data_IF_683021291826
#
_entry.id   IF_683021291826
#
_cell.length_a   1.000
_cell.length_b   1.000
_cell.length_c   1.000
_cell.angle_alpha   90.00
_cell.angle_beta   90.00
_cell.angle_gamma   90.00
#
_symmetry.space_group_name_H-M   'P 1'
#
loop_
_entity.id
_entity.type
_entity.pdbx_description
1 polymer ?
#
# COMPACT_ATOMS: atom_id res chain seq x y z
N UNK A 1 -1.72 -0.88 -20.83
CA UNK A 1 -2.57 0.18 -20.53
C UNK A 1 -3.20 0.20 -18.94
N UNK A 2 -3.18 0.58 -18.39
CA UNK A 2 -4.19 0.49 -17.64
C UNK A 2 -5.31 0.86 -17.20
N UNK A 3 -6.51 -0.25 -16.42
CA UNK A 3 -7.69 -0.72 -16.60
C UNK A 3 -8.36 -0.47 -15.45
N UNK A 4 -9.27 0.74 -15.35
CA UNK A 4 -9.68 1.30 -14.12
C UNK A 4 -10.66 0.46 -13.85
N UNK A 5 -11.34 0.13 -13.03
CA UNK A 5 -12.45 -0.63 -12.36
C UNK A 5 -13.14 -0.01 -11.38
N UNK A 6 -14.03 0.04 -10.37
CA UNK A 6 -14.56 0.19 -9.38
C UNK A 6 -13.55 0.03 -8.67
N UNK A 7 -13.03 0.47 -7.46
CA UNK A 7 -12.01 -0.04 -6.62
C UNK A 7 -10.93 -0.69 -6.91
N UNK A 8 -10.33 -0.54 -8.12
CA UNK A 8 -9.22 -1.45 -8.94
C UNK A 8 -8.64 -0.66 -10.49
N UNK A 9 -7.35 -1.13 -10.10
CA UNK A 9 -6.38 -0.69 -11.18
C UNK A 9 -5.73 -1.94 -12.28
N UNK A 10 -6.14 -2.67 -13.22
CA UNK A 10 -6.03 -3.36 -13.39
C UNK A 10 -4.81 -3.22 -14.50
N UNK A 11 -3.97 -4.43 -15.04
CA UNK A 11 -2.59 -4.23 -15.94
C UNK A 11 -1.57 -3.37 -14.85
N UNK A 12 -1.82 -3.41 -13.38
CA UNK A 12 -0.75 -2.49 -12.87
C UNK A 12 0.98 -3.66 -12.90
N UNK A 13 0.95 -3.54 -14.24
CA UNK A 13 2.40 -4.52 -14.58
C UNK A 13 3.38 -2.89 -14.76
N UNK A 14 3.40 -1.85 -13.88
CA UNK A 14 4.70 -0.66 -14.16
C UNK A 14 5.42 -0.29 -13.49
N UNK A 15 6.81 0.33 -13.98
CA UNK A 15 8.06 0.29 -13.34
C UNK A 15 7.65 0.92 -12.03
N UNK A 16 8.79 0.47 -11.07
CA UNK A 16 8.26 0.90 -9.35
C UNK A 16 8.08 2.52 -9.25
N UNK A 17 9.11 3.66 -10.16
CA UNK A 17 9.01 4.70 -10.07
C UNK A 17 7.37 5.15 -10.49
N UNK A 18 6.66 4.58 -11.56
CA UNK A 18 5.25 4.88 -12.04
C UNK A 18 4.20 4.16 -10.87
N UNK A 19 4.28 2.88 -10.27
CA UNK A 19 3.99 2.42 -8.88
C UNK A 19 4.10 3.63 -7.82
N UNK A 20 5.07 4.16 -7.39
CA UNK A 20 5.38 5.49 -6.39
C UNK A 20 4.36 6.52 -6.68
N UNK A 21 4.51 6.62 -8.26
CA UNK A 21 3.81 8.06 -8.23
C UNK A 21 2.21 7.97 -8.27
N UNK A 22 1.54 6.85 -8.78
CA UNK A 22 -0.29 6.73 -8.54
C UNK A 22 0.05 6.26 -6.85
N UNK A 23 0.45 5.86 -6.15
CA UNK A 23 0.49 5.57 -4.89
C UNK A 23 0.55 6.80 -4.17
N UNK A 24 1.44 7.58 -4.26
CA UNK A 24 1.66 9.11 -3.84
C UNK A 24 0.34 9.93 -4.07
N UNK A 25 -0.49 9.51 -4.85
CA UNK A 25 -2.11 10.24 -5.17
C UNK A 25 -2.85 10.38 -3.48
N UNK A 26 -2.80 9.05 -3.08
CA UNK A 26 -3.39 8.71 -1.94
C UNK A 26 -3.07 9.08 -0.89
N UNK A 27 -1.46 10.20 -0.85
CA UNK A 27 -1.27 11.10 0.36
C UNK A 27 -1.43 12.57 0.06
N UNK A 28 -2.07 12.89 1.37
CA UNK A 28 -2.25 14.48 1.61
C UNK A 28 -1.57 15.20 2.76
N UNK A 29 -2.47 16.55 3.18
CA UNK A 29 -1.78 17.25 3.92
C UNK A 29 -1.95 16.27 5.20
N UNK A 30 -3.31 15.72 5.33
CA UNK A 30 -3.59 14.74 6.54
C UNK A 30 -3.65 13.49 6.48
N UNK A 31 -3.12 12.98 5.71
CA UNK A 31 -3.19 11.28 5.52
C UNK A 31 -1.43 11.25 5.25
N UNK A 32 -1.24 9.69 5.95
CA UNK A 32 -0.06 9.39 5.80
C UNK A 32 -0.25 8.27 4.68
N UNK A 33 1.06 7.58 3.73
CA UNK A 33 0.79 5.79 3.61
C UNK A 33 1.50 5.22 4.57
N UNK A 34 1.43 3.96 4.89
CA UNK A 34 2.27 3.25 5.88
C UNK A 34 2.29 1.46 5.27
N UNK A 35 2.99 1.04 5.51
CA UNK A 35 4.06 -0.45 5.04
C UNK A 35 3.70 -1.29 6.12
N UNK A 36 3.08 -2.53 6.12
CA UNK A 36 3.20 -3.15 7.15
C UNK A 36 4.89 -3.58 7.13
N UNK A 37 5.72 -4.75 8.45
CA UNK A 37 6.60 -5.32 8.57
C UNK A 37 6.49 -5.72 9.61
N UNK A 38 6.28 -7.08 9.81
CA UNK A 38 5.86 -8.29 10.99
C UNK A 38 7.22 -7.86 11.43
N UNK A 39 7.60 -8.06 12.61
CA UNK A 39 8.39 -8.00 13.74
C UNK A 39 9.41 -9.43 13.52
N UNK A 40 8.36 -10.61 13.17
CA UNK A 40 9.25 -11.83 12.83
C UNK A 40 10.47 -11.33 11.53
N UNK A 41 9.84 -11.09 10.74
CA UNK A 41 10.96 -10.67 9.93
C UNK A 41 12.40 -10.07 10.10
N UNK A 42 12.62 -9.54 11.33
CA UNK A 42 13.75 -8.94 11.60
C UNK A 42 14.48 -10.12 12.27
N UNK A 43 14.02 -11.50 12.44
CA UNK A 43 14.68 -12.78 12.41
C UNK A 43 15.73 -13.09 11.46
N UNK A 44 15.34 -13.07 10.11
CA UNK A 44 15.42 -13.51 8.86
C UNK A 44 16.20 -12.41 8.47
N UNK A 45 16.05 -10.93 8.48
CA UNK A 45 16.37 -9.58 7.89
C UNK A 45 16.88 -8.28 9.34
N UNK A 46 17.79 -8.98 10.10
CA UNK A 46 18.04 -7.98 10.54
C UNK A 46 18.59 -6.33 10.84
N UNK A 47 19.28 -6.29 9.24
CA UNK A 47 19.79 -5.03 8.74
C UNK A 47 18.76 -4.13 8.41
N UNK A 48 17.42 -4.51 8.32
CA UNK A 48 15.98 -3.88 8.47
C UNK A 48 15.29 -3.05 9.54
N UNK A 49 16.24 -3.50 10.73
CA UNK A 49 15.53 -3.21 12.01
C UNK A 49 15.86 -1.77 12.75
N UNK A 50 16.68 -1.10 12.12
CA UNK A 50 16.83 0.60 12.40
C UNK A 50 16.37 1.33 11.24
N UNK A 51 16.28 0.75 10.43
CA UNK A 51 15.26 1.50 8.85
C UNK A 51 13.91 1.37 9.28
N UNK A 52 13.07 0.19 9.73
CA UNK A 52 11.89 0.38 9.92
C UNK A 52 11.70 0.94 11.20
N UNK A 53 12.31 0.68 12.17
CA UNK A 53 11.98 1.08 13.51
C UNK A 53 12.22 2.82 13.53
N UNK A 54 12.62 3.28 12.86
CA UNK A 54 13.22 4.72 12.88
C UNK A 54 11.94 5.33 11.92
N UNK A 55 11.46 4.63 11.36
CA UNK A 55 9.97 4.71 9.92
C UNK A 55 8.80 4.72 10.72
N UNK A 56 8.70 3.92 11.80
CA UNK A 56 7.60 3.41 12.43
C UNK A 56 6.43 4.57 12.37
N UNK A 57 5.16 4.42 12.70
CA UNK A 57 4.35 5.82 13.55
C UNK A 57 3.26 4.41 14.27
N UNK A 58 3.03 3.58 13.61
CA UNK A 58 2.47 2.86 14.61
C UNK A 58 2.76 0.90 14.77
N UNK A 59 3.13 1.03 16.07
CA UNK A 59 3.17 -0.59 16.20
C UNK A 59 1.84 -1.01 17.15
N UNK A 60 1.46 -2.47 16.34
CA UNK A 60 0.40 -2.80 16.71
C UNK A 60 0.24 -4.18 16.42
N UNK A 61 -0.68 -5.29 17.47
CA UNK A 61 -0.78 -6.83 16.85
C UNK A 61 -2.75 -6.81 16.15
N UNK A 62 -3.01 -5.70 15.84
CA UNK A 62 -4.52 -5.89 14.68
C UNK A 62 -4.13 -6.40 13.63
N UNK A 63 -4.99 -6.84 13.33
CA UNK A 63 -4.86 -7.46 11.63
C UNK A 63 -5.78 -6.27 10.99
N UNK A 64 -5.43 -5.79 10.18
CA UNK A 64 -5.86 -4.37 9.13
C UNK A 64 -6.18 -5.13 8.05
N UNK A 65 -5.91 -6.34 7.69
CA UNK A 65 -5.70 -6.96 6.54
C UNK A 65 -5.91 -8.12 6.94
N UNK A 66 -7.77 -8.88 6.39
CA UNK A 66 -7.79 -10.17 6.54
C UNK A 66 -6.68 -11.40 6.18
N UNK A 67 -5.94 -11.73 6.91
CA UNK A 67 -4.30 -12.38 6.67
C UNK A 67 -4.61 -13.54 7.42
N UNK A 68 -5.10 -15.06 6.83
CA UNK A 68 -5.34 -16.41 7.18
C UNK A 68 -3.61 -17.23 7.25
N UNK A 69 -2.61 -16.32 8.45
CA UNK A 69 -2.04 -16.92 8.23
C UNK A 69 -1.71 -17.34 9.72
N UNK A 70 -1.38 -18.76 10.24
CA UNK A 70 -1.40 -19.39 11.61
C UNK A 70 -0.11 -18.78 12.70
N UNK A 71 0.90 -18.20 11.73
CA UNK A 71 2.03 -17.78 12.21
C UNK A 71 2.04 -16.10 12.66
N UNK A 72 1.22 -15.47 12.50
CA UNK A 72 1.19 -13.85 12.42
C UNK A 72 0.24 -13.46 13.75
N UNK A 73 -0.47 -15.03 14.38
CA UNK A 73 -1.55 -14.30 15.41
C UNK A 73 -1.47 -13.87 16.65
N UNK A 74 -0.06 -13.55 16.85
CA UNK A 74 0.98 -12.91 17.96
C UNK A 74 1.85 -12.00 17.94
N UNK A 75 2.04 -11.74 16.72
CA UNK A 75 3.43 -10.84 16.31
C UNK A 75 2.74 -9.35 15.83
N UNK A 76 4.05 -8.81 16.43
CA UNK A 76 4.50 -6.74 16.33
C UNK A 76 4.20 -6.83 15.09
N UNK A 77 3.18 -5.90 14.41
CA UNK A 77 3.22 -5.07 12.77
C UNK A 77 3.88 -3.89 13.33
N UNK A 78 5.15 -3.76 12.62
CA UNK A 78 5.57 -1.68 12.15
C UNK A 78 4.89 -1.25 10.91
N UNK A 79 4.02 -0.51 11.57
CA UNK A 79 3.22 0.06 10.38
C UNK A 79 4.75 1.49 9.80
N UNK A 80 5.09 1.64 9.20
CA UNK A 80 6.25 2.48 8.74
C UNK A 80 6.01 3.30 7.35
N UNK A 81 6.52 4.79 7.65
CA UNK A 81 5.99 5.66 6.55
C UNK A 81 7.15 6.01 5.44
N UNK A 82 7.17 5.96 4.18
CA UNK A 82 8.18 6.28 3.40
C UNK A 82 8.50 8.15 3.89
N UNK A 83 9.68 8.23 3.84
CA UNK A 83 10.22 9.88 3.99
C UNK A 83 9.91 10.27 3.00
N UNK A 84 10.43 10.07 1.90
CA UNK A 84 9.95 11.05 0.62
C UNK A 84 10.20 10.01 -1.16
N UNK A 85 9.70 10.34 -2.09
CA UNK A 85 9.57 9.65 -3.32
C UNK A 85 11.04 8.45 -3.46
N UNK A 86 12.08 8.85 -3.24
CA UNK A 86 12.98 7.75 -3.43
C UNK A 86 13.21 6.37 -2.05
N UNK A 87 12.58 6.78 -1.46
CA UNK A 87 12.22 6.19 0.08
C UNK A 87 10.60 5.12 -0.36
N UNK A 88 10.15 5.55 -0.96
CA UNK A 88 8.84 4.75 -1.82
C UNK A 88 8.90 3.81 -2.80
N UNK A 89 10.05 4.31 -3.59
CA UNK A 89 10.57 3.54 -4.61
C UNK A 89 11.24 2.54 -3.95
N UNK A 90 11.97 2.59 -2.82
CA UNK A 90 12.95 1.55 -2.56
C UNK A 90 12.25 0.38 -1.53
N UNK A 91 11.12 1.28 -0.86
CA UNK A 91 10.20 0.07 -0.26
C UNK A 91 9.19 -0.56 -1.51
N UNK A 92 8.66 -0.49 -2.05
CA UNK A 92 8.17 -0.77 -3.23
C UNK A 92 9.01 -2.32 -4.09
N UNK A 93 10.68 -1.92 -4.33
CA UNK A 93 11.11 -2.72 -4.68
C UNK A 93 11.50 -3.57 -3.99
N UNK A 94 11.55 -4.04 -2.06
CA UNK A 94 11.86 -4.98 -1.45
C UNK A 94 10.81 -5.57 -1.65
N UNK A 95 9.74 -5.72 -2.10
CA UNK A 95 8.21 -6.13 -2.16
C UNK A 95 7.47 -6.39 -3.60
N UNK A 96 8.48 -6.27 -4.69
CA UNK A 96 7.81 -5.43 -5.75
C UNK A 96 6.19 -6.44 -5.62
N UNK A 97 6.32 -7.83 -6.15
CA UNK A 97 5.54 -8.85 -6.39
C UNK A 97 3.69 -8.16 -5.84
N UNK A 98 3.95 -7.99 -4.34
CA UNK A 98 2.75 -8.23 -3.47
C UNK A 98 2.98 -7.68 -2.38
N UNK A 99 2.99 -6.47 -2.26
CA UNK A 99 2.89 -5.45 -1.37
C UNK A 99 1.84 -5.50 -0.97
N UNK A 100 1.46 -4.85 0.28
CA UNK A 100 -0.01 -3.86 1.22
C UNK A 100 0.83 -2.73 1.27
N UNK A 101 -0.25 -1.84 1.69
CA UNK A 101 -0.19 -0.40 2.23
C UNK A 101 -1.63 0.11 3.02
N UNK A 102 -1.70 0.66 4.10
CA UNK A 102 -2.92 1.62 4.20
C UNK A 102 -2.85 3.33 4.27
N UNK A 103 -3.62 3.43 3.75
CA UNK A 103 -3.93 5.42 4.09
C UNK A 103 -4.33 5.97 5.37
N UNK A 104 -3.02 6.59 6.54
CA UNK A 104 -4.02 6.19 7.66
C UNK A 104 -4.26 8.40 8.16
N UNK A 105 -4.90 8.86 8.20
CA UNK A 105 -4.78 10.49 8.90
C UNK A 105 -3.50 10.08 10.06
N UNK A 106 -2.59 11.08 9.99
CA UNK A 106 -1.46 11.59 10.61
C UNK A 106 -1.19 11.37 12.01
N UNK A 107 -2.71 11.93 12.53
CA UNK A 107 -2.68 11.38 14.01
C UNK A 107 -4.07 10.34 14.30
N UNK A 108 -4.11 9.67 13.41
CA UNK A 108 -5.59 8.22 13.47
C UNK A 108 -4.52 6.96 13.70
N UNK A 109 -5.99 6.12 13.91
CA UNK A 109 -5.10 4.89 14.43
C UNK A 109 -5.39 4.07 13.18
N UNK A 110 -5.06 2.71 13.37
CA UNK A 110 -5.03 2.12 12.02
C UNK A 110 -6.38 1.52 11.68
N UNK A 111 -7.41 1.15 12.64
CA UNK A 111 -8.98 1.45 12.07
C UNK A 111 -9.82 2.86 11.74
N UNK A 112 -9.51 3.78 11.47
CA UNK A 112 -9.34 5.09 10.97
C UNK A 112 -9.08 5.26 9.63
N UNK A 113 -8.24 3.80 8.89
CA UNK A 113 -8.01 3.69 7.84
C UNK A 113 -8.94 4.39 6.50
N UNK A 114 -8.54 5.65 5.95
CA UNK A 114 -9.12 5.95 4.65
C UNK A 114 -8.79 4.77 3.59
N UNK A 115 -8.32 4.68 3.19
CA UNK A 115 -8.12 3.17 2.02
C UNK A 115 -6.84 2.27 2.96
N UNK A 116 -7.18 0.93 2.08
CA UNK A 116 -6.18 -0.39 2.42
C UNK A 116 -6.24 -0.68 0.72
N UNK A 117 -4.84 -0.95 0.45
CA UNK A 117 -4.16 -1.06 -1.23
C UNK A 117 -3.40 -2.29 -0.68
N UNK A 118 -4.33 -3.12 -1.88
CA UNK A 118 -3.04 -4.80 -1.89
C UNK A 118 -3.15 -4.53 -3.36
N UNK A 119 -1.50 -5.16 -3.62
CA UNK A 119 -1.18 -5.93 -4.99
C UNK A 119 -1.52 -7.14 -5.09
N UNK A 120 -1.93 -7.91 -6.41
CA UNK A 120 -1.83 -9.37 -6.28
C UNK A 120 -1.77 -10.00 -7.91
N UNK A 121 -1.19 -10.60 -8.52
CA UNK A 121 -0.25 -10.61 -9.35
C UNK A 121 -0.96 -11.92 -10.36
N UNK A 122 -1.57 -12.41 -9.47
CA UNK A 122 -2.81 -13.61 -10.41
C UNK A 122 -4.24 -13.28 -10.70
N UNK A 123 -4.58 -11.99 -10.71
CA UNK A 123 -6.02 -11.47 -11.11
C UNK A 123 -6.61 -11.48 -12.44
N UNK A 124 -7.71 -12.35 -12.71
CA UNK A 124 -7.98 -12.71 -13.97
C UNK A 124 -9.22 -11.35 -14.41
N UNK A 125 -8.78 -10.56 -15.72
CA UNK A 125 -9.12 -9.51 -16.38
C UNK A 125 -9.78 -9.72 -17.69
N UNK A 126 -10.84 -9.74 -18.26
CA UNK A 126 -11.13 -10.13 -19.89
C UNK A 126 -10.38 -11.23 -20.10
N UNK A 127 -10.61 -12.50 -19.06
CA UNK A 127 -10.19 -13.45 -19.79
C UNK A 127 -8.46 -14.00 -19.41
N UNK A 128 -8.20 -12.52 -19.35
CA UNK A 128 -6.51 -12.67 -19.39
C UNK A 128 -5.66 -12.61 -18.20
N UNK A 129 -4.51 -13.38 -17.30
CA UNK A 129 -4.33 -13.12 -15.93
C UNK A 129 -3.63 -11.79 -16.03
N UNK A 130 -2.99 -11.29 -14.86
CA UNK A 130 -2.92 -9.78 -14.98
C UNK A 130 -2.57 -9.57 -13.47
N UNK A 131 -1.90 -8.33 -12.94
CA UNK A 131 -1.46 -7.72 -11.84
C UNK A 131 -2.41 -6.79 -11.69
N UNK A 132 -2.85 -6.30 -10.48
CA UNK A 132 -3.77 -5.56 -10.17
C UNK A 132 -3.35 -4.95 -8.68
N UNK A 133 -4.14 -3.71 -8.64
CA UNK A 133 -3.96 -2.86 -7.43
C UNK A 133 -5.62 -2.86 -7.14
N UNK A 134 -5.61 -3.33 -6.20
CA UNK A 134 -7.18 -3.58 -4.99
C UNK A 134 -7.13 -2.38 -4.05
N UNK A 135 -8.59 -1.55 -4.25
CA UNK A 135 -8.35 -0.62 -3.43
C UNK A 135 -9.66 -1.23 -2.34
N UNK A 136 -9.60 -0.87 -1.23
CA UNK A 136 -10.84 -0.64 -0.40
C UNK A 136 -10.93 0.32 0.36
N UNK A 137 -12.02 0.98 0.41
CA UNK A 137 -12.31 2.70 0.66
C UNK A 137 -12.82 2.18 1.94
N UNK A 138 -12.70 3.67 3.05
CA UNK A 138 -13.88 3.84 3.73
C UNK A 138 -15.32 4.62 3.59
N UNK A 139 -14.40 5.30 2.92
CA UNK A 139 -15.79 6.14 2.28
C UNK A 139 -16.09 6.18 0.77
N UNK A 140 -17.32 5.92 0.88
CA UNK A 140 -17.89 5.91 -0.43
C UNK A 140 -18.15 6.60 -1.72
N UNK A 141 -17.28 6.39 -2.78
CA UNK A 141 -16.72 6.94 -3.74
C UNK A 141 -15.50 8.37 -3.71
N UNK A 142 -14.88 8.10 -2.41
CA UNK A 142 -13.76 8.68 -2.23
C UNK A 142 -12.33 8.64 -3.28
N UNK A 143 -12.36 7.11 -3.86
CA UNK A 143 -11.26 6.76 -4.46
C UNK A 143 -11.55 7.34 -6.09
N UNK A 144 -12.88 7.74 -6.22
CA UNK A 144 -13.45 7.84 -7.80
C UNK A 144 -13.23 9.34 -7.88
N UNK A 145 -13.30 10.07 -6.71
CA UNK A 145 -14.09 11.48 -6.81
C UNK A 145 -12.68 11.92 -6.55
N UNK A 146 -11.69 11.66 -5.91
CA UNK A 146 -10.66 12.15 -4.92
C UNK A 146 -9.06 11.97 -5.30
N UNK A 147 -9.26 10.91 -5.86
CA UNK A 147 -7.93 10.08 -6.12
C UNK A 147 -7.68 9.75 -7.60
N UNK A 148 -8.64 9.03 -8.52
CA UNK A 148 -8.70 8.32 -9.32
C UNK A 148 -8.26 9.86 -10.57
N UNK A 149 -9.26 11.05 -10.74
CA UNK A 149 -9.11 11.87 -11.44
C UNK A 149 -7.17 12.29 -11.32
N UNK A 150 -6.76 12.72 -10.16
CA UNK A 150 -5.46 12.76 -9.98
C UNK A 150 -4.53 11.98 -10.87
N UNK A 151 -4.49 10.69 -10.80
CA UNK A 151 -3.77 9.42 -11.58
C UNK A 151 -3.97 9.34 -13.20
N UNK A 152 -5.66 10.36 -13.90
CA UNK A 152 -5.70 10.17 -15.24
C UNK A 152 -4.98 11.50 -15.76
N UNK A 153 -5.02 12.77 -14.66
CA UNK A 153 -4.24 13.93 -14.98
C UNK A 153 -2.65 13.72 -15.41
N UNK A 154 -1.82 13.09 -14.96
CA UNK A 154 -0.47 12.80 -14.95
C UNK A 154 -0.58 12.15 -16.47
N UNK A 155 -1.81 11.26 -16.53
CA UNK A 155 -1.19 10.21 -17.70
C UNK A 155 -1.21 11.07 -19.07
N UNK A 156 -1.95 12.22 -19.11
CA UNK A 156 -2.70 12.75 -20.48
C UNK A 156 -1.60 14.14 -20.56
N UNK A 157 -0.14 14.38 -19.55
CA UNK A 157 0.71 14.93 -19.41
C UNK A 157 1.92 14.31 -20.13
#
# INVERSE_FOLDING_TARGET
>A
MLIFENLAIYNFNLTTEEEATILSQFIDADHDLLFPYFECNFWAFPEDRTYIEERTIIRSKEKVFEMNYSFVDNELVYWYKPHDRDDLIHIINRDRITYRSIVVPKNGGLNDCRFKLFTYEHAIYDEEETRVLWIEETIENDYIENIYPKIISQKND
#
